data_IF_132951289408
#
_entry.id   IF_132951289408
#
_cell.length_a   1.000
_cell.length_b   1.000
_cell.length_c   1.000
_cell.angle_alpha   90.00
_cell.angle_beta   90.00
_cell.angle_gamma   90.00
#
_symmetry.space_group_name_H-M   'P 1'
#
loop_
_entity.id
_entity.type
_entity.pdbx_description
1 polymer ?
#
# COMPACT_ATOMS: atom_id res chain seq x y z
N UNK A 1 16.23 12.47 23.01
CA UNK A 1 15.40 12.99 22.07
C UNK A 1 13.96 11.83 22.11
N UNK A 2 13.07 11.62 22.53
CA UNK A 2 12.13 10.46 22.04
C UNK A 2 11.64 10.50 20.43
N UNK A 3 12.11 10.25 19.69
CA UNK A 3 11.67 9.43 18.64
C UNK A 3 10.22 9.27 18.48
N UNK A 4 9.24 10.14 17.49
CA UNK A 4 7.88 10.19 17.25
C UNK A 4 7.83 8.12 16.82
N UNK A 5 6.41 7.80 17.04
CA UNK A 5 6.60 6.74 16.49
C UNK A 5 6.09 6.91 14.60
N UNK A 6 6.57 5.77 13.73
CA UNK A 6 6.76 6.15 12.63
C UNK A 6 5.13 6.53 11.72
N UNK A 7 3.83 6.10 12.56
CA UNK A 7 2.59 6.89 11.54
C UNK A 7 2.80 8.34 12.33
N UNK A 8 3.15 8.83 13.16
CA UNK A 8 2.48 10.29 13.82
C UNK A 8 3.54 11.14 12.47
N UNK A 9 4.77 10.60 11.57
CA UNK A 9 5.59 11.30 11.17
C UNK A 9 4.82 11.34 9.20
N UNK A 10 4.23 10.39 8.68
CA UNK A 10 3.98 10.45 7.89
C UNK A 10 2.64 10.60 7.63
N UNK A 11 1.57 11.54 6.62
CA UNK A 11 0.46 11.65 6.28
C UNK A 11 -0.43 9.88 6.29
N UNK A 12 -1.46 9.93 7.41
CA UNK A 12 -2.20 8.57 7.42
C UNK A 12 -3.34 8.22 6.14
N UNK A 13 -3.64 7.23 5.92
CA UNK A 13 -4.61 6.41 4.81
C UNK A 13 -5.98 7.03 5.51
N UNK A 14 -5.73 7.10 6.80
CA UNK A 14 -7.76 7.63 7.08
C UNK A 14 -7.46 8.60 7.13
N UNK A 15 -6.53 9.65 6.79
CA UNK A 15 -6.66 11.45 6.87
C UNK A 15 -6.85 11.62 5.43
N UNK A 16 -6.85 10.52 4.29
CA UNK A 16 -7.01 10.90 2.67
C UNK A 16 -8.21 11.02 2.21
N UNK A 17 -9.03 12.16 1.95
CA UNK A 17 -10.36 12.98 1.92
C UNK A 17 -10.65 12.15 0.52
N UNK A 18 -12.07 11.47 0.96
CA UNK A 18 -13.06 10.76 -0.01
C UNK A 18 -13.85 11.27 -0.48
N UNK A 19 -14.13 12.03 -1.23
CA UNK A 19 -14.71 12.89 -2.03
C UNK A 19 -16.67 12.50 -2.67
N UNK A 20 -17.47 13.29 -2.96
CA UNK A 20 -18.29 12.46 -3.96
C UNK A 20 -17.48 12.24 -5.47
N UNK A 21 -16.66 12.85 -5.57
CA UNK A 21 -15.65 12.45 -7.30
C UNK A 21 -15.07 11.02 -6.88
N UNK A 22 -14.19 10.94 -5.73
CA UNK A 22 -13.24 9.91 -5.45
C UNK A 22 -12.28 10.47 -4.25
N UNK A 23 -11.22 9.86 -4.28
CA UNK A 23 -9.97 9.84 -3.57
C UNK A 23 -9.07 10.70 -3.79
N UNK A 24 -8.83 11.89 -3.06
CA UNK A 24 -7.98 12.67 -3.40
C UNK A 24 -6.69 12.08 -3.90
N UNK A 25 -6.33 12.50 -5.10
CA UNK A 25 -4.75 12.10 -5.36
C UNK A 25 -3.58 12.45 -4.98
N UNK A 26 -3.38 13.00 -4.87
CA UNK A 26 -2.22 14.28 -3.72
C UNK A 26 -2.08 13.58 -2.55
N UNK A 27 -3.08 13.66 -1.67
CA UNK A 27 -3.31 13.19 -0.66
C UNK A 27 -2.90 11.39 -0.71
N UNK A 28 -3.46 10.68 -1.41
CA UNK A 28 -3.39 9.48 -1.42
C UNK A 28 -1.75 8.84 -1.82
N UNK A 29 -1.24 9.98 -2.44
CA UNK A 29 0.38 9.47 -3.05
C UNK A 29 1.08 10.21 -2.02
N UNK A 30 0.60 10.59 -0.97
CA UNK A 30 1.55 11.47 -0.02
C UNK A 30 1.57 10.74 0.83
N UNK A 31 0.30 9.14 1.07
CA UNK A 31 0.18 9.03 2.04
C UNK A 31 0.90 7.44 1.90
N UNK A 32 0.55 7.20 0.44
CA UNK A 32 1.70 6.42 -0.56
C UNK A 32 3.18 5.92 -0.14
N UNK A 33 3.74 7.15 -0.21
CA UNK A 33 5.21 7.57 0.04
C UNK A 33 5.47 7.31 1.44
N UNK A 34 4.39 7.70 2.23
CA UNK A 34 4.69 7.30 3.68
C UNK A 34 4.82 5.80 3.93
N UNK A 35 3.84 5.39 3.38
CA UNK A 35 4.19 3.67 3.05
C UNK A 35 5.28 3.05 2.98
N UNK A 36 6.06 3.79 1.41
CA UNK A 36 7.38 3.42 0.95
C UNK A 36 8.50 3.49 2.21
N UNK A 37 8.42 4.29 3.07
CA UNK A 37 9.31 4.70 4.06
C UNK A 37 9.66 3.60 5.42
N UNK A 38 8.07 3.08 5.18
CA UNK A 38 8.03 2.12 6.13
C UNK A 38 8.43 0.69 5.94
N UNK A 39 8.89 0.12 4.54
CA UNK A 39 9.90 -0.68 4.07
C UNK A 39 11.58 -0.35 3.83
N UNK A 40 11.60 0.81 4.05
CA UNK A 40 12.61 1.37 4.62
C UNK A 40 13.41 0.77 5.69
N UNK A 41 12.67 0.87 7.32
CA UNK A 41 12.88 0.70 8.39
C UNK A 41 12.45 -1.28 8.54
N UNK A 42 12.27 -1.88 7.69
CA UNK A 42 12.59 -3.25 7.45
C UNK A 42 13.52 -3.86 7.14
N UNK A 43 14.21 -3.01 6.38
CA UNK A 43 15.78 -3.77 6.05
C UNK A 43 15.57 -3.81 4.43
N UNK A 44 16.55 -3.08 4.00
CA UNK A 44 16.94 -2.94 2.69
C UNK A 44 16.93 -3.76 1.62
N UNK A 45 17.66 -4.89 2.15
CA UNK A 45 18.68 -5.80 1.26
C UNK A 45 17.91 -6.87 0.45
N UNK A 46 16.59 -7.26 1.18
CA UNK A 46 15.81 -8.48 0.62
C UNK A 46 14.38 -7.58 0.00
N UNK A 47 14.25 -6.68 0.15
CA UNK A 47 12.77 -5.63 -0.02
C UNK A 47 12.98 -5.01 -1.54
N UNK A 48 14.53 -4.63 -1.84
CA UNK A 48 15.02 -3.67 -2.62
C UNK A 48 13.83 -3.97 -3.90
N UNK A 49 13.45 -5.34 -4.63
CA UNK A 49 12.28 -5.25 -5.47
C UNK A 49 11.63 -5.07 -5.49
N UNK A 50 10.51 -4.77 -4.44
CA UNK A 50 9.12 -4.72 -3.52
C UNK A 50 9.18 -3.26 -3.16
N UNK A 51 10.45 -2.90 -3.21
CA UNK A 51 10.26 -1.28 -2.88
C UNK A 51 10.37 -0.64 -4.53
N UNK A 52 11.04 -1.15 -5.09
CA UNK A 52 11.14 -0.82 -6.35
C UNK A 52 10.22 -0.58 -7.28
N UNK A 53 9.39 -1.42 -7.36
CA UNK A 53 8.26 -1.93 -7.50
C UNK A 53 6.69 -0.83 -7.03
N UNK A 54 6.78 -0.74 -5.68
CA UNK A 54 5.92 0.48 -5.06
C UNK A 54 6.27 1.25 -5.64
N UNK A 55 7.86 2.12 -5.49
CA UNK A 55 7.51 3.53 -5.66
C UNK A 55 7.79 3.31 -7.47
N UNK A 56 8.00 2.60 -8.11
CA UNK A 56 7.86 2.51 -9.56
C UNK A 56 6.23 3.11 -10.22
N UNK A 57 5.15 2.12 -9.03
CA UNK A 57 3.84 2.48 -9.32
C UNK A 57 3.39 3.70 -9.01
N UNK A 58 4.03 4.29 -7.81
CA UNK A 58 3.73 5.44 -7.31
C UNK A 58 4.04 6.64 -8.17
N UNK A 59 5.15 6.70 -8.90
CA UNK A 59 6.11 7.37 -10.09
C UNK A 59 4.71 7.79 -11.36
N UNK A 60 4.30 6.52 -11.62
CA UNK A 60 3.35 5.98 -12.85
C UNK A 60 2.25 7.04 -12.15
N UNK A 61 1.54 6.90 -11.14
CA UNK A 61 0.37 7.48 -10.93
C UNK A 61 0.73 9.27 -10.94
N UNK A 62 1.87 9.29 -10.13
CA UNK A 62 2.14 10.66 -10.19
C UNK A 62 2.27 11.61 -11.34
N UNK A 63 3.06 11.08 -11.92
CA UNK A 63 3.22 11.56 -13.78
C UNK A 63 2.06 11.54 -14.50
N UNK A 64 1.03 10.67 -14.68
CA UNK A 64 0.14 10.51 -15.03
C UNK A 64 -0.85 12.33 -14.16
N UNK A 65 -0.88 12.19 -13.57
CA UNK A 65 -1.79 13.50 -12.46
C UNK A 65 -0.89 15.09 -13.04
N UNK A 66 0.19 14.74 -12.99
CA UNK A 66 1.34 15.82 -13.27
C UNK A 66 1.10 16.55 -14.53
N UNK A 67 0.85 15.64 -15.55
CA UNK A 67 0.26 15.69 -16.98
C UNK A 67 -0.95 15.99 -17.30
N UNK A 68 -2.19 16.13 -16.08
CA UNK A 68 -3.30 16.46 -16.54
C UNK A 68 -4.17 16.40 -14.87
N UNK A 69 -3.76 17.45 -14.23
CA UNK A 69 -4.11 18.08 -13.03
C UNK A 69 -5.22 18.09 -12.43
N UNK A 70 -5.58 19.02 -13.90
CA UNK A 70 -7.49 19.44 -13.83
C UNK A 70 -8.30 18.37 -14.05
N UNK A 71 -7.80 17.55 -14.61
CA UNK A 71 -8.98 15.87 -14.78
C UNK A 71 -8.45 14.90 -14.10
N UNK A 72 -7.52 15.09 -13.25
CA UNK A 72 -7.44 14.00 -11.96
C UNK A 72 -6.47 14.69 -10.72
N UNK A 73 -7.65 15.31 -10.09
CA UNK A 73 -7.78 15.74 -8.84
C UNK A 73 -8.30 14.32 -7.77
N UNK A 74 -9.23 13.83 -8.30
CA UNK A 74 -9.35 12.06 -7.80
C UNK A 74 -8.67 11.24 -8.66
N UNK A 75 -8.26 9.91 -8.10
CA UNK A 75 -7.93 8.52 -8.74
C UNK A 75 -8.70 7.85 -9.68
N UNK A 76 -10.29 7.92 -9.29
CA UNK A 76 -11.52 7.68 -10.08
C UNK A 76 -11.49 8.62 -11.51
N UNK A 77 -10.96 10.22 -11.49
CA UNK A 77 -11.13 11.14 -12.73
C UNK A 77 -9.74 10.75 -13.46
N UNK A 78 -8.61 9.98 -12.57
CA UNK A 78 -7.22 9.94 -13.13
C UNK A 78 -7.63 8.76 -14.10
N UNK A 79 -8.14 7.81 -13.48
CA UNK A 79 -8.21 7.16 -14.29
C UNK A 79 -9.51 6.82 -15.45
N UNK A 80 -10.39 7.53 -14.91
CA UNK A 80 -11.54 7.67 -16.77
C UNK A 80 -10.70 9.17 -17.61
N UNK A 81 -10.43 9.62 -17.63
CA UNK A 81 -9.75 10.59 -18.15
C UNK A 81 -8.60 10.31 -19.10
N UNK A 82 -7.81 9.49 -18.64
CA UNK A 82 -6.60 8.45 -18.91
C UNK A 82 -7.22 7.39 -20.14
N UNK A 83 -8.09 6.92 -19.94
CA UNK A 83 -8.65 6.02 -20.20
C UNK A 83 -9.97 6.44 -21.41
N UNK A 84 -9.67 7.49 -21.56
CA UNK A 84 -10.79 8.04 -22.96
C UNK A 84 -9.92 8.94 -23.52
N UNK A 85 -9.09 9.09 -23.14
CA UNK A 85 -7.99 9.50 -24.27
C UNK A 85 -6.58 8.09 -25.05
N UNK A 86 -7.68 6.96 -24.53
CA UNK A 86 -6.30 5.91 -25.01
C UNK A 86 -5.72 5.57 -24.40
N UNK A 87 -4.76 5.90 -23.44
CA UNK A 87 -3.82 5.56 -22.29
C UNK A 87 -4.02 4.60 -21.54
N UNK A 88 -3.68 3.97 -21.13
CA UNK A 88 -3.52 3.58 -19.56
C UNK A 88 -2.50 3.21 -18.42
N UNK A 89 -1.24 3.98 -18.69
CA UNK A 89 -0.32 3.92 -18.00
C UNK A 89 -0.02 4.01 -16.43
N UNK A 90 -0.82 5.14 -16.37
CA UNK A 90 -1.24 5.60 -15.03
C UNK A 90 -1.94 4.33 -14.48
N UNK A 91 -3.10 4.49 -14.85
CA UNK A 91 -3.70 3.41 -14.53
C UNK A 91 -3.27 2.01 -14.22
N UNK A 92 -2.50 1.64 -15.27
CA UNK A 92 -2.12 0.07 -14.64
C UNK A 92 -0.85 0.22 -13.43
N UNK A 93 -0.41 1.25 -13.29
CA UNK A 93 0.17 1.57 -12.11
C UNK A 93 -0.38 1.83 -11.17
N UNK A 94 -1.87 2.21 -11.07
CA UNK A 94 -3.03 2.48 -9.96
C UNK A 94 -3.11 1.07 -9.72
N UNK A 95 -3.66 -0.18 -10.74
CA UNK A 95 -3.85 -1.35 -10.29
C UNK A 95 -3.26 -2.05 -9.59
N UNK A 96 -1.92 -1.72 -10.55
CA UNK A 96 -0.79 -2.55 -9.60
C UNK A 96 -0.34 -2.11 -7.90
N UNK A 97 -0.35 -0.89 -7.62
CA UNK A 97 -0.15 -0.14 -6.47
C UNK A 97 -1.37 -0.43 -5.47
N UNK A 98 -2.61 -0.77 -6.24
CA UNK A 98 -3.78 -0.84 -5.62
C UNK A 98 -3.81 -2.72 -4.41
N UNK A 99 -3.10 -3.21 -5.36
CA UNK A 99 -2.39 -4.77 -5.55
C UNK A 99 -1.64 -4.70 -4.12
N UNK A 100 -0.45 -4.40 -4.34
CA UNK A 100 0.03 -4.06 -3.38
C UNK A 100 -0.11 -3.58 -1.85
N UNK A 101 -0.91 -2.29 -1.75
CA UNK A 101 -1.12 -2.16 -0.86
C UNK A 101 -2.46 -2.65 -0.05
N UNK A 102 -3.37 -3.67 -1.13
CA UNK A 102 -4.13 -4.68 -0.41
C UNK A 102 -3.57 -5.84 0.60
N UNK A 103 -2.41 -6.40 -0.07
CA UNK A 103 -1.61 -7.60 0.30
C UNK A 103 -0.84 -6.83 1.56
N UNK A 104 -0.38 -5.68 1.94
CA UNK A 104 0.31 -5.04 2.84
C UNK A 104 -1.10 -4.87 3.81
N UNK A 105 -2.38 -4.18 3.47
CA UNK A 105 -2.95 -3.81 4.48
C UNK A 105 -3.82 -5.60 4.94
N UNK A 106 -3.72 -6.60 4.35
CA UNK A 106 -3.89 -7.39 4.92
C UNK A 106 -2.84 -8.44 6.12
N UNK A 107 -1.63 -8.19 5.35
CA UNK A 107 -1.06 -8.85 6.06
C UNK A 107 -0.92 -7.90 7.42
N UNK A 108 -1.07 -7.07 7.71
CA UNK A 108 -0.76 -6.07 8.90
C UNK A 108 -1.89 -6.48 9.51
N UNK A 109 -3.21 -6.40 9.30
CA UNK A 109 -4.66 -6.78 10.14
C UNK A 109 -3.98 -8.31 10.19
N UNK A 110 -3.75 -9.09 9.75
CA UNK A 110 -3.44 -10.99 10.46
C UNK A 110 -2.41 -10.18 11.47
N UNK A 111 -1.20 -9.97 11.23
CA UNK A 111 -0.42 -9.82 12.69
C UNK A 111 -1.22 -9.08 13.77
N UNK A 112 -2.12 -7.86 13.24
CA UNK A 112 -2.38 -7.22 14.17
C UNK A 112 -3.72 -8.16 15.20
N UNK A 113 -4.60 -9.08 14.30
CA UNK A 113 -6.06 -9.73 14.68
C UNK A 113 -5.45 -10.96 15.43
N UNK A 114 -4.14 -11.54 15.29
CA UNK A 114 -3.49 -12.78 16.03
C UNK A 114 -2.10 -12.58 16.30
N UNK A 115 -1.85 -11.64 17.69
CA UNK A 115 -0.81 -11.43 18.55
C UNK A 115 0.32 -12.91 18.11
N UNK A 116 -0.43 -14.16 17.64
CA UNK A 116 0.39 -15.40 18.21
C UNK A 116 1.27 -15.97 16.97
N UNK A 117 1.06 -15.31 15.56
CA UNK A 117 1.52 -15.51 14.49
C UNK A 117 2.60 -14.66 13.59
N UNK A 118 3.76 -15.69 13.41
CA UNK A 118 4.79 -14.81 13.11
C UNK A 118 4.58 -13.84 11.47
N UNK A 119 5.41 -12.76 11.76
CA UNK A 119 4.85 -11.77 10.43
C UNK A 119 5.13 -12.25 9.24
N UNK A 120 6.10 -13.36 9.10
CA UNK A 120 6.72 -14.08 7.89
C UNK A 120 5.21 -14.84 7.05
N UNK A 121 4.43 -15.27 8.25
CA UNK A 121 2.86 -16.32 7.70
C UNK A 121 2.06 -15.49 7.56
N UNK A 122 1.64 -13.86 7.81
CA UNK A 122 1.33 -13.18 8.13
C UNK A 122 1.13 -12.53 6.40
N UNK A 123 2.26 -11.96 6.23
CA UNK A 123 2.73 -12.09 4.33
C UNK A 123 2.77 -12.89 3.72
N UNK A 124 2.93 -14.49 4.30
CA UNK A 124 2.24 -15.44 3.26
C UNK A 124 1.11 -15.85 2.76
N UNK A 125 0.17 -15.51 4.09
CA UNK A 125 -1.17 -15.62 3.80
C UNK A 125 -1.93 -14.55 3.26
N UNK A 126 -2.00 -13.07 3.43
CA UNK A 126 -2.10 -12.25 2.29
C UNK A 126 -1.38 -11.94 0.83
N UNK A 127 -0.54 -13.09 0.38
CA UNK A 127 0.34 -12.61 -0.73
C UNK A 127 -0.19 -13.81 -1.43
N UNK A 128 -0.62 -14.93 -0.88
CA UNK A 128 -1.98 -16.38 -1.50
C UNK A 128 -3.03 -15.75 -1.64
N UNK A 129 -3.62 -14.80 -0.73
CA UNK A 129 -5.02 -14.36 -0.78
C UNK A 129 -4.73 -13.04 -2.25
N UNK A 130 -4.08 -12.41 -2.28
CA UNK A 130 -3.89 -11.07 -3.41
C UNK A 130 -3.17 -11.19 -4.35
N UNK A 131 -1.96 -11.38 -4.04
CA UNK A 131 -0.90 -11.20 -5.42
C UNK A 131 -0.57 -12.29 -6.26
N UNK A 132 -0.87 -13.46 -5.35
CA UNK A 132 -0.13 -14.91 -6.12
C UNK A 132 -0.87 -14.83 -7.48
N UNK A 133 -2.24 -14.76 -7.62
CA UNK A 133 -2.75 -14.58 -8.92
C UNK A 133 -2.79 -13.64 -10.09
N UNK A 134 -2.00 -12.93 -9.53
CA UNK A 134 -1.28 -12.00 -10.73
C UNK A 134 0.30 -11.91 -11.14
N UNK A 135 0.98 -12.81 -10.19
CA UNK A 135 2.71 -13.21 -10.86
C UNK A 135 2.81 -14.05 -11.48
N UNK A 136 3.60 -13.87 -12.06
CA UNK A 136 4.17 -15.06 -13.28
C UNK A 136 4.90 -15.99 -11.83
N UNK A 137 5.53 -17.29 -12.67
CA UNK A 137 6.15 -18.33 -11.97
C UNK A 137 7.59 -17.72 -11.25
N UNK A 138 8.00 -16.74 -11.90
CA UNK A 138 9.65 -16.08 -11.73
C UNK A 138 9.11 -15.26 -10.78
N UNK A 139 8.08 -14.66 -10.45
CA UNK A 139 8.20 -13.33 -9.82
C UNK A 139 7.40 -13.72 -8.56
N UNK A 140 6.43 -15.02 -8.62
CA UNK A 140 6.29 -16.03 -7.73
C UNK A 140 7.32 -16.03 -6.57
N UNK A 141 8.25 -16.82 -7.42
CA UNK A 141 9.80 -17.32 -6.45
C UNK A 141 10.27 -16.36 -5.67
N UNK A 142 10.57 -14.97 -6.90
CA UNK A 142 11.11 -13.61 -5.66
C UNK A 142 10.06 -13.53 -4.40
N UNK A 143 8.57 -13.68 -4.71
CA UNK A 143 8.03 -13.55 -3.79
C UNK A 143 8.11 -14.30 -2.79
N UNK A 144 8.32 -15.66 -2.19
CA UNK A 144 8.53 -16.27 -1.40
C UNK A 144 9.63 -16.23 -0.75
N UNK A 145 10.75 -15.70 -1.12
CA UNK A 145 11.83 -15.28 -0.41
C UNK A 145 11.90 -14.24 0.05
N UNK A 146 11.42 -13.18 -0.47
CA UNK A 146 10.88 -11.96 0.12
C UNK A 146 9.96 -12.04 1.49
N UNK A 147 8.83 -13.07 1.44
CA UNK A 147 8.20 -13.57 2.74
C UNK A 147 9.22 -14.30 3.62
N UNK A 148 9.56 -14.76 3.25
CA UNK A 148 10.46 -15.64 4.13
C UNK A 148 11.50 -14.65 5.38
N UNK A 149 12.07 -13.56 4.31
CA UNK A 149 12.74 -12.36 4.84
C UNK A 149 12.22 -11.39 5.25
N UNK A 150 10.81 -11.74 5.62
CA UNK A 150 10.20 -10.72 6.75
C UNK A 150 10.82 -10.96 8.38
N UNK A 151 11.29 -9.43 9.20
CA UNK A 151 11.79 -9.75 10.35
C UNK A 151 10.95 -10.57 11.27
N UNK A 152 11.75 -11.14 12.15
CA UNK A 152 10.74 -11.49 13.22
C UNK A 152 9.32 -10.26 13.76
N UNK A 153 8.40 -10.79 14.20
CA UNK A 153 7.18 -9.76 14.79
C UNK A 153 7.63 -8.55 15.73
N UNK A 154 8.42 -9.17 16.75
CA UNK A 154 9.15 -8.08 17.98
C UNK A 154 9.85 -6.93 17.48
N UNK A 155 10.52 -7.43 16.43
CA UNK A 155 11.84 -6.73 15.75
C UNK A 155 10.67 -5.48 14.72
N UNK A 156 9.62 -5.79 14.11
CA UNK A 156 9.05 -5.02 12.81
C UNK A 156 8.57 -3.82 14.05
N UNK A 157 7.77 -4.76 15.25
CA UNK A 157 6.83 -3.77 16.01
C UNK A 157 8.03 -2.48 16.95
N UNK A 158 9.18 -3.25 17.49
CA UNK A 158 10.18 -2.06 18.12
C UNK A 158 10.28 -1.19 17.09
N UNK A 159 10.70 -1.67 15.69
CA UNK A 159 11.21 -0.70 14.51
C UNK A 159 10.48 0.50 14.28
N UNK A 160 8.88 0.04 14.41
CA UNK A 160 7.99 1.24 13.80
C UNK A 160 7.45 2.23 15.31
N UNK A 161 7.26 0.85 16.31
CA UNK A 161 7.02 1.92 17.58
C UNK A 161 8.26 2.43 18.27
N UNK A 162 9.36 2.95 17.59
CA UNK A 162 10.45 2.95 17.70
C UNK A 162 10.67 4.00 19.73
N UNK A 163 10.13 2.84 20.22
CA UNK A 163 9.83 3.12 21.77
C UNK A 163 9.06 3.70 22.26
N UNK A 164 7.41 4.34 21.32
CA UNK A 164 6.72 4.44 22.02
C UNK A 164 6.00 3.38 22.58
N UNK A 165 4.46 4.38 23.25
CA UNK A 165 3.82 3.14 24.42
C UNK A 165 2.60 2.35 23.05
N UNK A 166 2.69 0.71 23.20
CA UNK A 166 2.27 -0.28 22.85
C UNK A 166 0.85 -0.05 22.59
N UNK A 167 0.09 0.57 23.77
CA UNK A 167 -1.12 0.90 23.43
C UNK A 167 -2.06 1.50 22.42
N UNK A 168 -0.74 2.66 22.63
CA UNK A 168 -0.56 3.88 21.30
C UNK A 168 -0.34 3.08 20.45
N UNK A 169 0.88 3.12 20.00
CA UNK A 169 0.89 1.89 18.58
C UNK A 169 -0.09 1.54 18.28
N UNK A 170 -0.67 0.02 18.44
CA UNK A 170 -1.83 -0.73 18.11
C UNK A 170 -2.73 0.11 17.69
N UNK A 171 -3.66 1.23 18.37
CA UNK A 171 -4.54 2.46 17.97
C UNK A 171 -4.37 3.06 16.48
N UNK A 172 -2.94 3.82 16.74
CA UNK A 172 -2.50 4.08 14.89
C UNK A 172 -2.29 3.31 14.15
N UNK A 173 -1.94 2.14 14.33
CA UNK A 173 -2.02 1.43 13.47
C UNK A 173 -3.33 0.85 12.63
N UNK A 174 -4.30 0.61 13.86
CA UNK A 174 -5.56 -0.37 13.43
C UNK A 174 -6.31 0.79 12.49
N UNK A 175 -6.08 2.59 13.01
CA UNK A 175 -6.86 3.76 12.53
C UNK A 175 -6.06 3.46 10.90
N UNK A 176 -5.17 3.32 10.68
CA UNK A 176 -4.11 3.68 9.58
C UNK A 176 -4.55 2.32 8.58
N UNK A 177 -4.63 1.63 9.63
CA UNK A 177 -4.86 0.15 8.40
C UNK A 177 -6.77 -0.22 7.97
N UNK A 178 -7.51 1.34 8.92
CA UNK A 178 -9.05 0.84 8.57
C UNK A 178 -8.94 1.76 7.52
N UNK A 179 -8.60 3.18 7.82
CA UNK A 179 -7.91 3.95 6.33
C UNK A 179 -7.63 3.05 5.21
N UNK A 180 -7.14 2.54 5.09
CA UNK A 180 -6.26 2.02 3.99
C UNK A 180 -6.96 1.11 3.31
N UNK A 181 -8.03 -0.06 4.21
CA UNK A 181 -9.04 -0.93 4.34
C UNK A 181 -9.71 -0.37 3.06
N UNK A 182 -10.50 1.17 3.93
CA UNK A 182 -11.61 1.29 2.89
C UNK A 182 -11.32 2.02 1.56
N UNK A 183 -10.01 3.09 1.38
CA UNK A 183 -9.45 3.12 0.05
C UNK A 183 -9.48 2.03 -0.53
N UNK A 184 -8.45 1.12 -0.40
CA UNK A 184 -8.40 -0.03 -1.82
C UNK A 184 -9.66 -0.87 -2.14
N UNK A 185 -10.31 -1.14 -1.07
CA UNK A 185 -12.04 -1.30 -1.61
C UNK A 185 -12.52 -0.99 -2.11
N UNK A 186 -12.54 0.29 -1.76
CA UNK A 186 -13.08 1.40 -3.01
C UNK A 186 -12.04 1.36 -4.52
N UNK A 187 -11.21 1.43 -4.48
CA UNK A 187 -10.00 1.29 -5.47
C UNK A 187 -10.53 -0.27 -6.05
N UNK A 188 -10.97 -1.35 -5.80
CA UNK A 188 -10.60 -2.59 -6.08
C UNK A 188 -12.55 -2.36 -7.14
N UNK A 189 -13.32 -2.26 -6.26
CA UNK A 189 -14.91 -2.13 -6.96
C UNK A 189 -14.49 -0.98 -7.63
N UNK A 190 -14.40 0.20 -7.97
CA UNK A 190 -14.06 0.80 -9.17
C UNK A 190 -13.37 0.60 -10.56
N UNK A 191 -12.43 0.04 -10.24
CA UNK A 191 -11.30 -0.65 -11.05
C UNK A 191 -12.27 -1.59 -12.03
N UNK A 192 -12.60 -2.72 -11.24
CA UNK A 192 -13.26 -4.13 -11.72
C UNK A 192 -14.48 -3.60 -12.13
N UNK A 193 -15.15 -2.92 -11.58
CA UNK A 193 -16.57 -2.45 -11.79
C UNK A 193 -16.75 -1.69 -13.28
N UNK A 194 -15.33 -0.98 -13.05
CA UNK A 194 -15.44 -0.03 -14.47
C UNK A 194 -14.68 -0.30 -15.32
N UNK A 195 -14.10 -2.29 -15.45
CA UNK A 195 -13.33 -2.59 -16.02
C UNK A 195 -11.89 -1.88 -16.89
N UNK A 196 -11.03 -1.06 -15.32
CA UNK A 196 -9.86 -0.83 -15.57
C UNK A 196 -8.81 -1.29 -15.40
N UNK A 197 -9.23 -2.74 -15.06
CA UNK A 197 -7.78 -4.04 -14.57
C UNK A 197 -8.79 -4.93 -13.79
N UNK A 198 -7.72 -5.76 -13.10
CA UNK A 198 -8.48 -6.58 -12.05
C UNK A 198 -7.34 -6.52 -10.79
N UNK A 199 -8.05 -6.64 -9.39
CA UNK A 199 -7.09 -6.49 -8.43
C UNK A 199 -7.31 -7.63 -7.57
#
# INVERSE_FOLDING_TARGET
MSQQPYFETVKSFADVPITESGIETVAFLDASDGLVKLFDLLGSGVFGFVQADIKGNIAGVRTRHQNTSAQSSTLENLVRSETSEGHRDGTSCLVRLTRGLMFLCKALQHMQNDPSIELHACFKRSYDEVLKHHHTFVVRSLAVVAVRAAPYRRDFVARISQGGDKEKFNAELDRWLAGLDVIVKRLKAFIEDGGYGKV
#
